data_IF_435536681271
#
_entry.id   IF_435536681271
#
_cell.length_a   1.000
_cell.length_b   1.000
_cell.length_c   1.000
_cell.angle_alpha   90.00
_cell.angle_beta   90.00
_cell.angle_gamma   90.00
#
_symmetry.space_group_name_H-M   'P 1'
#
loop_
_entity.id
_entity.type
_entity.pdbx_description
1 polymer ?
#
# COMPACT_ATOMS: atom_id res chain seq x y z
N UNK A 1 1.08 -16.72 14.35
CA UNK A 1 -0.60 -16.69 14.43
C UNK A 1 -0.85 -15.98 13.03
N UNK A 2 -2.10 -16.43 12.34
CA UNK A 2 -2.43 -15.93 11.21
C UNK A 2 -2.84 -14.62 11.73
N UNK A 3 -2.97 -13.22 10.68
CA UNK A 3 -3.70 -12.27 10.81
C UNK A 3 -5.31 -12.19 10.70
N UNK A 4 -5.70 -11.36 11.64
CA UNK A 4 -7.43 -11.15 11.12
C UNK A 4 -7.46 -10.08 9.85
N UNK A 5 -8.34 -10.32 8.72
CA UNK A 5 -8.31 -9.99 7.59
C UNK A 5 -10.09 -9.69 7.86
N UNK A 6 -10.03 -7.84 7.68
CA UNK A 6 -11.17 -7.20 7.55
C UNK A 6 -11.27 -6.39 6.23
N UNK A 7 -12.36 -6.44 6.01
CA UNK A 7 -13.17 -5.61 4.63
C UNK A 7 -13.75 -4.55 5.09
N UNK A 8 -13.33 -2.98 4.94
CA UNK A 8 -13.77 -2.39 5.17
C UNK A 8 -14.77 -1.45 4.09
N UNK A 9 -14.68 -1.83 3.24
CA UNK A 9 -15.54 -1.02 1.87
C UNK A 9 -14.48 0.00 1.43
N UNK A 10 -15.41 1.06 0.99
CA UNK A 10 -15.38 2.69 0.88
C UNK A 10 -14.59 3.22 1.79
N UNK A 11 -13.98 3.62 2.51
CA UNK A 11 -13.46 4.84 3.42
C UNK A 11 -13.26 5.62 3.35
N UNK A 12 -13.54 6.69 4.44
CA UNK A 12 -12.72 7.95 4.51
C UNK A 12 -11.63 7.71 5.22
N UNK A 13 -10.27 8.27 4.92
CA UNK A 13 -9.09 8.21 5.02
C UNK A 13 -8.63 8.48 6.25
N UNK A 14 -9.01 9.52 6.92
CA UNK A 14 -9.15 10.14 8.20
C UNK A 14 -9.35 9.39 9.11
N UNK A 15 -10.40 9.00 9.02
CA UNK A 15 -11.26 8.14 10.20
C UNK A 15 -10.96 6.48 9.91
N UNK A 16 -10.19 6.08 8.96
CA UNK A 16 -9.39 4.60 9.07
C UNK A 16 -8.15 4.89 9.11
N UNK A 17 -6.92 6.14 8.99
CA UNK A 17 -6.15 6.23 9.59
C UNK A 17 -6.21 6.15 10.88
N UNK A 18 -7.13 7.30 11.62
CA UNK A 18 -7.37 7.47 13.12
C UNK A 18 -7.49 5.90 13.73
N UNK A 19 -8.48 4.80 13.26
CA UNK A 19 -8.48 3.65 13.86
C UNK A 19 -7.47 2.72 13.99
N UNK A 20 -6.60 2.78 12.94
CA UNK A 20 -5.00 2.25 12.84
C UNK A 20 -4.13 2.48 13.79
N UNK A 21 -4.20 3.77 14.24
CA UNK A 21 -3.18 4.48 15.38
C UNK A 21 -4.14 4.02 16.82
N UNK A 22 -5.57 3.83 16.99
CA UNK A 22 -6.42 3.37 18.12
C UNK A 22 -5.38 2.21 18.20
N UNK A 23 -5.79 0.84 17.29
CA UNK A 23 -5.20 -0.30 16.82
C UNK A 23 -4.32 -0.42 17.60
N UNK A 24 -3.23 -0.05 17.17
CA UNK A 24 -1.83 -0.43 17.40
C UNK A 24 -1.44 0.85 18.34
N UNK A 25 -2.26 1.52 19.36
CA UNK A 25 -1.70 2.15 20.58
C UNK A 25 -2.38 1.11 21.85
N UNK A 26 -3.61 0.27 21.69
CA UNK A 26 -4.02 -0.49 22.38
C UNK A 26 -3.27 -2.04 22.27
N UNK A 27 -1.82 -1.51 22.14
CA UNK A 27 -1.21 -2.71 22.13
C UNK A 27 -1.84 -4.27 22.07
N UNK A 28 -2.44 -4.44 20.36
CA UNK A 28 -3.09 -5.63 20.60
C UNK A 28 -2.35 -7.09 20.44
N UNK A 29 -3.27 -8.22 21.22
CA UNK A 29 -2.39 -9.51 21.12
C UNK A 29 -2.65 -10.40 19.94
N UNK A 30 -2.97 -9.44 18.84
CA UNK A 30 -2.71 -10.23 17.21
C UNK A 30 -3.07 -9.06 16.44
N UNK A 31 -2.26 -9.50 15.11
CA UNK A 31 -2.03 -8.55 13.71
C UNK A 31 -3.76 -8.52 13.34
N UNK A 32 -3.52 -7.64 12.54
CA UNK A 32 -4.60 -7.13 11.39
C UNK A 32 -4.26 -7.28 9.69
N UNK A 33 -4.51 -7.19 8.88
CA UNK A 33 -4.81 -6.60 7.61
C UNK A 33 -6.43 -6.33 7.25
N UNK A 34 -6.13 -4.66 6.97
CA UNK A 34 -7.29 -4.33 6.47
C UNK A 34 -7.24 -4.32 5.11
N UNK A 35 -8.51 -4.18 4.23
CA UNK A 35 -8.56 -4.20 2.97
C UNK A 35 -9.68 -3.15 2.87
N UNK A 36 -9.58 -1.65 1.80
CA UNK A 36 -10.15 -0.91 1.99
C UNK A 36 -9.94 -0.20 0.35
N UNK A 37 -10.73 0.44 0.22
CA UNK A 37 -10.46 1.95 -1.00
C UNK A 37 -10.86 2.78 0.00
N UNK A 38 -10.36 4.62 -0.64
CA UNK A 38 -10.71 5.50 -0.32
C UNK A 38 -11.64 6.81 -1.05
N UNK A 39 -12.54 7.30 -0.84
CA UNK A 39 -12.98 8.39 -1.69
C UNK A 39 -11.80 9.28 -2.34
N UNK A 40 -11.82 10.20 -2.88
CA UNK A 40 -10.53 11.07 -3.67
C UNK A 40 -9.57 11.68 -2.43
N UNK A 41 -8.25 11.50 -2.17
CA UNK A 41 -7.66 12.40 -1.27
C UNK A 41 -6.45 12.60 -1.72
N UNK A 42 -5.62 13.03 -1.39
CA UNK A 42 -3.94 13.42 -1.46
C UNK A 42 -3.50 13.35 -0.05
N UNK A 43 -2.55 12.34 0.09
CA UNK A 43 -1.73 12.33 1.26
C UNK A 43 -0.05 12.54 1.01
N UNK A 44 0.47 13.43 2.19
CA UNK A 44 1.94 13.51 1.96
C UNK A 44 2.45 12.80 3.16
N UNK A 45 3.78 11.92 3.38
CA UNK A 45 4.28 11.43 4.23
C UNK A 45 5.49 12.03 4.76
N UNK A 46 6.24 11.48 5.84
CA UNK A 46 7.12 12.20 6.33
C UNK A 46 7.81 12.86 5.40
N UNK A 47 8.63 12.71 4.82
CA UNK A 47 9.51 13.30 3.64
C UNK A 47 8.78 14.15 2.80
N UNK A 48 9.01 15.52 3.19
CA UNK A 48 7.92 16.68 2.88
C UNK A 48 9.27 17.59 2.32
N UNK A 49 10.04 17.14 2.39
CA UNK A 49 10.91 17.95 1.07
C UNK A 49 10.03 18.24 -0.16
N UNK A 50 10.33 19.93 -0.45
CA UNK A 50 9.97 20.48 -1.71
C UNK A 50 8.53 20.12 -2.23
N UNK A 51 8.04 19.95 -0.86
CA UNK A 51 5.89 19.86 -0.92
C UNK A 51 5.58 21.02 -1.72
N UNK A 52 5.15 20.64 -2.79
CA UNK A 52 3.80 21.54 -3.59
C UNK A 52 2.65 21.15 -3.07
N UNK A 53 1.49 21.55 -2.26
CA UNK A 53 0.27 21.36 -2.54
C UNK A 53 -0.80 20.71 -4.16
N UNK A 54 -1.42 19.98 -4.30
CA UNK A 54 -2.00 20.09 -5.45
C UNK A 54 -2.50 20.90 -5.97
N UNK A 55 -3.02 21.41 -6.73
CA UNK A 55 -3.92 22.93 -7.43
C UNK A 55 -5.16 22.25 -7.59
N UNK A 56 -5.44 21.11 -7.35
CA UNK A 56 -6.73 20.96 -7.65
C UNK A 56 -8.19 20.52 -6.66
N UNK A 57 -9.43 20.54 -6.46
CA UNK A 57 -10.19 20.66 -4.83
C UNK A 57 -10.23 19.63 -3.92
N UNK A 58 -9.44 18.25 -4.62
CA UNK A 58 -9.09 17.18 -4.12
C UNK A 58 -8.93 17.43 -2.32
N UNK A 59 -9.35 17.10 -1.76
CA UNK A 59 -8.74 17.09 -0.09
C UNK A 59 -7.10 16.89 -0.16
N UNK A 60 -6.59 17.24 0.69
CA UNK A 60 -4.99 17.10 0.96
C UNK A 60 -4.83 16.96 2.42
N UNK A 61 -4.27 15.78 3.17
CA UNK A 61 -3.64 15.80 4.52
C UNK A 61 -2.23 15.45 4.51
N UNK A 62 -1.71 15.71 5.70
CA UNK A 62 -0.41 14.77 5.97
C UNK A 62 -0.89 14.18 7.00
N UNK A 63 0.46 13.30 6.89
CA UNK A 63 0.26 12.23 7.47
C UNK A 63 1.57 11.15 7.79
N UNK A 64 1.83 10.26 8.75
CA UNK A 64 2.74 9.63 9.92
C UNK A 64 3.43 8.50 8.55
N UNK A 65 2.93 8.00 7.82
CA UNK A 65 3.35 7.21 6.63
C UNK A 65 4.79 7.44 6.49
N UNK A 66 6.13 6.79 5.75
CA UNK A 66 7.02 6.60 4.79
C UNK A 66 6.41 7.30 3.02
N UNK A 67 7.43 7.90 2.85
CA UNK A 67 7.46 8.43 1.45
C UNK A 67 7.18 10.00 1.91
N UNK A 68 6.89 10.01 0.29
CA UNK A 68 5.78 11.73 -0.06
C UNK A 68 4.96 11.85 -0.36
N UNK A 69 4.15 12.61 -1.45
CA UNK A 69 2.95 12.82 -1.63
C UNK A 69 2.32 11.36 -2.64
N UNK A 70 1.33 11.18 -2.31
CA UNK A 70 0.13 10.62 -3.02
C UNK A 70 -1.17 10.66 -3.36
N UNK A 71 -1.80 10.06 -4.10
CA UNK A 71 -3.19 10.16 -4.56
C UNK A 71 -4.06 8.58 -4.29
N UNK A 72 -4.62 8.50 -2.90
CA UNK A 72 -5.80 7.67 -3.34
C UNK A 72 -7.12 7.99 -3.83
N UNK A 73 -8.10 7.05 -4.57
CA UNK A 73 -9.77 6.86 -4.52
C UNK A 73 -10.41 5.77 -5.11
N UNK A 74 -11.24 6.06 -5.35
CA UNK A 74 -12.17 4.55 -5.82
C UNK A 74 -11.76 3.86 -6.91
N UNK A 75 -11.28 2.49 -6.95
CA UNK A 75 -10.73 1.36 -8.25
C UNK A 75 -9.64 1.26 -7.15
N UNK A 76 -8.86 2.30 -6.26
CA UNK A 76 -7.60 1.38 -5.99
C UNK A 76 -7.22 1.02 -4.83
N UNK A 77 -7.29 -0.53 -4.83
CA UNK A 77 -7.45 -1.42 -3.48
C UNK A 77 -5.94 -1.27 -2.49
N UNK A 78 -6.63 -0.54 -1.52
CA UNK A 78 -5.74 -0.47 -0.60
C UNK A 78 -5.29 -1.59 0.85
N UNK A 79 -4.20 -2.18 1.05
CA UNK A 79 -4.06 -3.18 1.81
C UNK A 79 -2.99 -2.70 2.82
N UNK A 80 -3.75 -2.41 4.21
CA UNK A 80 -3.16 -1.70 5.53
C UNK A 80 -2.76 -3.06 6.18
N UNK A 81 -1.78 -3.17 6.96
CA UNK A 81 -1.10 -4.06 7.82
C UNK A 81 -0.47 -3.23 8.89
N UNK A 82 -1.59 -4.25 9.91
CA UNK A 82 -1.23 -3.48 11.48
C UNK A 82 -0.47 -5.19 12.30
N UNK A 83 1.02 -5.23 12.18
CA UNK A 83 1.45 -6.27 12.98
C UNK A 83 2.73 -5.90 13.59
N UNK A 84 2.65 -6.41 14.73
CA UNK A 84 3.67 -6.31 15.70
C UNK A 84 4.88 -6.98 15.26
N UNK A 85 5.91 -6.38 15.04
CA UNK A 85 7.39 -7.02 14.37
C UNK A 85 8.16 -7.57 15.33
N UNK A 86 8.42 -7.52 16.47
CA UNK A 86 9.08 -8.04 17.60
C UNK A 86 8.21 -9.43 17.86
N UNK A 87 6.71 -9.78 17.78
CA UNK A 87 6.64 -11.19 17.66
C UNK A 87 6.67 -11.52 16.06
N UNK A 88 6.75 -10.99 15.21
CA UNK A 88 7.08 -11.55 14.22
C UNK A 88 8.33 -11.59 13.65
N UNK A 89 9.45 -11.09 14.39
CA UNK A 89 10.64 -11.91 13.99
C UNK A 89 11.39 -11.23 12.48
N UNK A 90 10.15 -10.27 11.97
CA UNK A 90 10.74 -10.05 10.49
C UNK A 90 10.95 -8.42 10.52
N UNK A 91 12.03 -7.89 9.56
CA UNK A 91 12.59 -6.85 9.13
C UNK A 91 11.59 -6.38 8.76
N UNK A 92 11.45 -4.51 8.72
CA UNK A 92 10.80 -3.54 7.77
C UNK A 92 10.83 -3.49 6.28
N UNK A 93 12.32 -4.08 6.07
CA UNK A 93 12.78 -4.48 4.57
C UNK A 93 12.18 -5.88 4.16
N UNK A 94 12.33 -6.69 4.93
CA UNK A 94 11.36 -7.73 4.58
C UNK A 94 9.70 -7.55 4.28
N UNK A 95 9.37 -6.92 5.43
CA UNK A 95 7.93 -6.55 5.28
C UNK A 95 7.79 -5.76 4.04
N UNK A 96 8.87 -4.71 3.43
CA UNK A 96 8.23 -4.06 2.44
C UNK A 96 8.57 -5.08 0.74
N UNK A 97 9.77 -6.01 1.11
CA UNK A 97 9.87 -6.89 -0.12
C UNK A 97 8.81 -7.90 -0.17
N UNK A 98 7.62 -8.55 1.19
CA UNK A 98 6.99 -9.26 0.83
C UNK A 98 5.75 -8.70 0.16
N UNK A 99 5.28 -7.20 0.29
CA UNK A 99 4.08 -6.32 0.08
C UNK A 99 4.23 -6.29 -1.06
N UNK A 100 5.78 -5.87 -2.07
CA UNK A 100 5.93 -5.98 -3.30
C UNK A 100 5.78 -7.23 -3.87
N UNK A 101 6.62 -8.24 -3.50
CA UNK A 101 6.66 -9.77 -4.11
C UNK A 101 5.10 -9.92 -3.73
N UNK A 102 4.07 -9.80 -3.17
CA UNK A 102 2.56 -10.14 -3.05
C UNK A 102 1.79 -9.59 -4.35
N UNK A 103 2.43 -8.69 -4.90
CA UNK A 103 1.84 -7.61 -6.06
C UNK A 103 2.67 -8.15 -7.20
N UNK A 104 3.59 -8.69 -7.30
CA UNK A 104 4.80 -9.50 -8.63
C UNK A 104 4.14 -10.66 -8.55
N UNK A 105 3.92 -11.36 -7.85
CA UNK A 105 3.75 -12.84 -7.93
C UNK A 105 1.40 -12.70 -8.45
N UNK A 106 0.95 -12.26 -8.05
CA UNK A 106 -0.11 -11.62 -8.71
C UNK A 106 -0.30 -11.36 -10.45
N UNK A 107 0.74 -10.36 -10.59
CA UNK A 107 0.84 -9.59 -11.63
C UNK A 107 1.06 -10.94 -12.75
N UNK A 108 1.98 -11.48 -12.32
CA UNK A 108 3.06 -12.86 -12.93
C UNK A 108 2.01 -14.18 -13.48
N UNK A 109 0.83 -14.06 -12.40
CA UNK A 109 -0.03 -15.05 -12.62
C UNK A 109 -1.31 -14.74 -13.59
N UNK A 110 -1.19 -13.60 -13.91
CA UNK A 110 -1.63 -12.86 -14.80
C UNK A 110 -1.07 -12.07 -16.00
N UNK A 111 0.05 -13.54 -16.08
CA UNK A 111 0.93 -12.92 -17.82
C UNK A 111 1.18 -11.38 -17.72
N UNK A 112 1.66 -10.66 -16.01
CA UNK A 112 2.24 -9.55 -16.69
C UNK A 112 3.34 -9.06 -16.06
N UNK A 113 4.37 -8.75 -16.51
CA UNK A 113 6.07 -8.75 -16.55
C UNK A 113 6.02 -7.59 -14.81
N UNK A 114 6.24 -7.57 -13.96
CA UNK A 114 6.77 -6.35 -12.93
C UNK A 114 7.48 -6.55 -11.84
N UNK A 115 8.24 -5.64 -11.90
CA UNK A 115 9.31 -5.60 -11.18
C UNK A 115 9.42 -4.37 -10.02
N UNK A 116 10.22 -4.72 -8.70
CA UNK A 116 10.13 -3.70 -7.39
C UNK A 116 11.18 -2.74 -7.94
N UNK A 117 11.60 -1.72 -6.99
CA UNK A 117 12.86 -0.56 -7.24
C UNK A 117 13.05 -0.22 -5.75
N UNK A 118 14.90 -0.73 -5.23
CA UNK A 118 15.10 -0.66 -4.15
C UNK A 118 15.08 1.03 -3.87
N UNK A 119 15.51 2.39 -5.11
CA UNK A 119 15.18 3.45 -4.50
C UNK A 119 14.52 4.25 -4.58
N UNK A 120 12.60 3.73 -5.36
CA UNK A 120 11.74 3.65 -5.30
C UNK A 120 10.34 2.73 -4.72
N UNK A 121 10.78 2.42 -3.88
CA UNK A 121 9.67 1.46 -2.92
C UNK A 121 7.84 1.55 -3.67
N UNK A 122 7.86 0.22 -4.17
CA UNK A 122 7.05 -0.21 -4.95
C UNK A 122 6.85 -1.01 -6.21
N UNK A 123 5.95 -1.44 -6.91
CA UNK A 123 6.15 -2.09 -8.13
C UNK A 123 5.92 -1.14 -9.31
N UNK A 124 6.31 -2.06 -10.37
CA UNK A 124 6.34 -1.08 -11.82
C UNK A 124 6.08 -2.35 -12.89
N UNK A 125 5.39 -1.84 -13.93
CA UNK A 125 5.47 -2.70 -15.21
C UNK A 125 5.32 -1.54 -16.11
N UNK A 126 6.32 -2.00 -17.53
CA UNK A 126 6.95 -0.98 -18.45
C UNK A 126 7.26 0.26 -17.67
N UNK A 127 7.95 0.28 -16.84
CA UNK A 127 8.99 1.59 -15.92
C UNK A 127 7.65 2.73 -15.52
N UNK A 128 6.26 2.39 -15.44
CA UNK A 128 5.16 2.86 -14.69
C UNK A 128 4.65 2.06 -13.53
N UNK A 129 4.58 3.02 -12.89
CA UNK A 129 4.11 2.64 -11.35
C UNK A 129 2.92 1.96 -11.20
N UNK A 130 2.77 1.16 -10.76
CA UNK A 130 1.39 0.38 -10.38
C UNK A 130 0.63 0.01 -8.69
N UNK A 131 1.91 -0.20 -8.14
CA UNK A 131 1.38 0.08 -7.05
C UNK A 131 2.58 0.88 -5.78
N UNK A 132 2.21 1.54 -4.88
CA UNK A 132 3.21 2.40 -3.99
C UNK A 132 2.83 1.34 -2.41
N UNK A 133 4.12 1.28 -1.66
CA UNK A 133 4.41 0.77 -0.34
C UNK A 133 5.13 2.51 -0.01
N UNK A 134 3.99 2.02 1.60
CA UNK A 134 4.41 3.60 2.77
C UNK A 134 4.19 2.78 4.02
N UNK A 135 5.19 2.46 4.64
CA UNK A 135 4.91 2.28 6.08
C UNK A 135 5.30 3.37 7.17
N UNK A 136 4.59 2.85 8.26
CA UNK A 136 4.93 3.56 9.60
C UNK A 136 5.33 2.40 10.63
N UNK A 137 6.39 2.83 11.49
CA UNK A 137 6.80 2.00 12.31
C UNK A 137 6.82 3.00 13.86
N UNK A 138 5.72 2.69 14.39
CA UNK A 138 5.56 3.28 15.94
C UNK A 138 6.09 2.09 17.06
N UNK A 139 6.84 1.99 18.17
CA UNK A 139 7.56 1.39 18.75
C UNK A 139 8.02 -0.10 18.28
N UNK A 140 6.72 -1.26 18.71
CA UNK A 140 7.05 -2.16 17.87
C UNK A 140 6.16 -2.67 16.68
N UNK A 141 4.73 -1.73 16.86
CA UNK A 141 4.01 -2.09 15.81
C UNK A 141 4.36 -1.10 14.37
N UNK A 142 3.90 -2.54 13.28
CA UNK A 142 3.74 -1.35 11.59
C UNK A 142 2.72 -1.02 11.56
N UNK A 143 2.05 0.64 10.98
CA UNK A 143 0.88 0.32 10.08
C UNK A 143 1.14 0.93 8.77
N UNK A 144 0.03 1.39 8.50
CA UNK A 144 -0.26 1.54 6.59
C UNK A 144 0.01 0.21 5.40
N UNK A 145 0.33 0.46 4.90
CA UNK A 145 0.91 -0.66 4.24
C UNK A 145 1.13 -0.04 2.37
N UNK A 146 -0.09 -0.75 1.49
CA UNK A 146 0.32 -0.61 -0.15
C UNK A 146 -0.55 -0.08 -0.58
N UNK A 147 -1.07 0.43 -1.60
CA UNK A 147 -1.89 0.55 -2.82
C UNK A 147 -1.51 0.07 -3.90
N UNK A 148 -2.49 -0.25 -4.55
CA UNK A 148 -2.46 -0.89 -6.15
C UNK A 148 -3.47 -0.54 -6.95
N UNK A 149 -3.15 0.24 -8.09
CA UNK A 149 -3.95 1.09 -9.23
C UNK A 149 -4.90 -0.48 -9.55
N UNK A 150 -6.49 -0.81 -9.56
CA UNK A 150 -6.62 -1.39 -10.36
C UNK A 150 -7.32 -1.21 -11.28
N UNK A 151 -8.88 -0.44 -11.11
CA UNK A 151 -9.43 0.01 -12.11
C UNK A 151 -9.78 1.82 -11.87
N UNK A 152 -8.87 2.81 -11.84
CA UNK A 152 -8.92 4.27 -10.79
C UNK A 152 -9.24 5.08 -11.87
N UNK A 153 -9.40 6.53 -11.70
CA UNK A 153 -8.97 7.48 -12.66
C UNK A 153 -7.18 8.08 -12.08
N UNK A 154 -6.87 7.67 -13.06
CA UNK A 154 -5.11 8.31 -12.48
C UNK A 154 -4.85 9.88 -13.24
N UNK A 155 -5.83 10.71 -13.17
CA UNK A 155 -5.82 11.98 -13.73
C UNK A 155 -5.03 12.71 -12.54
N UNK A 156 -5.63 12.35 -11.08
CA UNK A 156 -4.53 13.50 -9.92
C UNK A 156 -3.63 13.16 -9.83
N UNK A 157 -2.99 11.93 -10.38
CA UNK A 157 -1.91 11.66 -10.00
C UNK A 157 -0.90 13.07 -11.05
N UNK A 158 -1.55 13.34 -11.84
CA UNK A 158 -0.49 14.38 -12.94
C UNK A 158 -0.30 15.95 -12.43
N UNK A 159 -1.45 16.09 -10.81
CA UNK A 159 -0.87 17.36 -10.31
C UNK A 159 -0.10 17.26 -9.04
N UNK A 160 0.71 16.40 -8.99
CA UNK A 160 1.77 15.75 -8.02
C UNK A 160 2.73 15.31 -8.32
N UNK A 161 3.84 15.29 -7.86
CA UNK A 161 4.90 14.55 -8.53
C UNK A 161 5.06 13.55 -7.48
N UNK A 162 4.53 11.99 -7.74
CA UNK A 162 4.89 11.13 -7.11
C UNK A 162 5.99 10.77 -6.38
N UNK A 163 6.06 10.16 -5.39
CA UNK A 163 7.33 9.67 -5.08
C UNK A 163 8.38 10.72 -5.13
N UNK A 164 8.52 12.12 -5.33
CA UNK A 164 9.08 13.40 -5.97
C UNK A 164 9.83 12.95 -6.66
N UNK A 165 9.06 12.17 -8.01
CA UNK A 165 10.20 11.87 -9.13
C UNK A 165 9.37 12.92 -10.37
N UNK A 166 9.65 13.20 -11.36
CA UNK A 166 8.96 14.54 -12.05
C UNK A 166 8.81 14.21 -13.25
N UNK A 167 8.84 12.89 -13.87
CA UNK A 167 9.11 11.89 -14.73
C UNK A 167 7.72 10.59 -14.35
N UNK A 168 7.80 10.41 -13.10
CA UNK A 168 6.71 9.02 -12.71
C UNK A 168 5.71 9.06 -13.21
N UNK A 169 5.75 7.85 -14.32
CA UNK A 169 3.47 7.64 -14.93
C UNK A 169 3.32 6.79 -14.23
N UNK A 170 2.00 6.81 -13.94
CA UNK A 170 1.13 5.71 -12.78
C UNK A 170 0.73 4.79 -14.22
N UNK A 171 0.40 3.88 -13.56
CA UNK A 171 -0.25 2.90 -14.83
C UNK A 171 -1.79 2.44 -13.52
N UNK A 172 -2.33 1.38 -14.56
CA UNK A 172 -3.43 0.37 -13.39
C UNK A 172 -3.79 -1.26 -13.98
N UNK A 173 -3.67 -1.93 -13.37
CA UNK A 173 -4.32 -3.46 -13.91
C UNK A 173 -5.21 -3.59 -15.12
N UNK A 174 -6.10 -2.62 -15.02
CA UNK A 174 -7.18 -2.66 -16.32
C UNK A 174 -6.50 -2.52 -17.52
N UNK A 175 -5.54 -1.57 -17.29
CA UNK A 175 -4.56 -0.97 -18.95
C UNK A 175 -3.69 -2.41 -19.38
N UNK A 176 -3.89 -3.52 -18.97
CA UNK A 176 -3.22 -4.58 -19.04
C UNK A 176 -4.34 -5.98 -19.82
N UNK A 177 -5.27 -5.92 -18.15
CA UNK A 177 -6.34 -6.96 -18.70
C UNK A 177 -7.22 -6.33 -17.74
N UNK A 178 -8.63 -6.62 -18.45
CA UNK A 178 -9.78 -6.33 -17.64
C UNK A 178 -10.91 -7.29 -17.32
N UNK A 179 -11.90 -6.90 -16.21
CA UNK A 179 -12.41 -7.66 -16.12
C UNK A 179 -12.62 -7.97 -14.42
N UNK A 180 -11.97 -7.18 -13.77
CA UNK A 180 -11.30 -7.53 -12.45
C UNK A 180 -12.43 -6.90 -10.93
N UNK A 181 -12.37 -8.16 -10.50
CA UNK A 181 -13.52 -7.37 -8.76
C UNK A 181 -12.35 -7.19 -7.83
N UNK A 182 -12.37 -6.32 -7.25
CA UNK A 182 -11.11 -5.31 -6.57
C UNK A 182 -11.02 -6.36 -5.14
N UNK A 183 -12.40 -6.93 -4.49
CA UNK A 183 -12.53 -7.97 -3.51
C UNK A 183 -11.15 -8.77 -4.01
N UNK A 184 -11.76 -9.74 -4.97
CA UNK A 184 -10.82 -10.69 -5.52
C UNK A 184 -9.56 -11.12 -5.88
N UNK A 185 -9.30 -9.36 -6.37
CA UNK A 185 -7.70 -9.45 -6.41
C UNK A 185 -7.45 -9.34 -4.83
N UNK A 186 -7.85 -8.46 -4.29
CA UNK A 186 -7.10 -8.26 -2.71
C UNK A 186 -7.28 -9.53 -2.01
N UNK A 187 -8.05 -11.15 -1.92
CA UNK A 187 -7.77 -12.22 -1.45
C UNK A 187 -6.58 -12.40 -2.19
N UNK A 188 -6.55 -12.30 -3.15
CA UNK A 188 -5.62 -13.25 -3.99
C UNK A 188 -4.19 -12.56 -3.43
N UNK A 189 -4.07 -11.33 -3.55
CA UNK A 189 -2.85 -10.57 -2.89
C UNK A 189 -2.11 -10.93 -1.44
N UNK A 190 -3.72 -11.14 -0.86
CA UNK A 190 -3.54 -11.13 0.98
C UNK A 190 -2.80 -13.08 1.06
N UNK A 191 -3.57 -13.82 0.55
CA UNK A 191 -2.87 -15.06 -0.18
C UNK A 191 -1.37 -14.96 -0.07
N UNK A 192 -0.79 -14.40 -0.97
CA UNK A 192 0.51 -14.10 -1.38
C UNK A 192 1.54 -13.42 -0.08
N UNK A 193 0.69 -12.55 0.22
CA UNK A 193 1.39 -12.00 1.26
C UNK A 193 1.91 -12.47 2.62
N UNK A 194 0.29 -13.35 3.35
CA UNK A 194 0.63 -14.07 4.32
C UNK A 194 1.62 -15.15 3.98
N UNK A 195 1.61 -15.85 3.00
CA UNK A 195 3.20 -16.63 1.91
C UNK A 195 4.12 -16.20 2.65
N UNK A 196 4.44 -14.75 1.92
CA UNK A 196 5.83 -14.50 1.99
C UNK A 196 6.17 -13.91 3.02
N UNK A 197 5.39 -13.35 4.05
CA UNK A 197 5.52 -13.05 5.90
C UNK A 197 6.28 -14.49 6.04
N UNK A 198 5.09 -15.42 6.03
CA UNK A 198 6.17 -16.95 6.98
C UNK A 198 7.06 -17.60 6.58
N UNK A 199 7.59 -17.02 5.02
CA UNK A 199 8.82 -17.92 4.91
C UNK A 199 10.25 -16.81 5.57
N UNK A 200 9.68 -15.43 5.60
CA UNK A 200 10.83 -14.60 6.54
C UNK A 200 10.69 -14.87 7.97
N UNK A 201 9.58 -15.42 8.58
CA UNK A 201 9.48 -15.62 10.20
C UNK A 201 10.31 -17.22 9.89
N UNK A 202 10.58 -17.98 9.09
CA UNK A 202 11.10 -19.27 8.96
C UNK A 202 12.31 -19.22 8.59
N UNK A 203 12.96 -17.99 8.16
CA UNK A 203 14.09 -17.77 7.51
C UNK A 203 14.86 -17.71 8.81
N UNK A 204 14.26 -16.86 10.35
CA UNK A 204 15.04 -16.04 11.06
C UNK A 204 14.77 -16.93 12.18
N UNK A 205 14.51 -18.38 12.13
CA UNK A 205 14.41 -19.33 13.02
C UNK A 205 15.55 -20.37 13.02
#
# INVERSE_FOLDING_TARGET
MQPKIKYLGVTNFETTWQAMKDFVSGNPDHDEIWITEHFPIYTTGLNKKNHVPPSNHIPHVFVDRGGKITYHGPGQLIIYILFNLSKKKISIRNLVSALENSIIQFLQEESIEAYSDRTAPGVYVNKKKIASVGLRLKNKYVYHGLSFNVNMDLTPFSFISPCGYENLEMTQLVDYKKGYNLEAVGKKIIKFLVKYIGNYEEANH
#
